data_IF_255386150786
#
_entry.id   IF_255386150786
#
_cell.length_a   1.000
_cell.length_b   1.000
_cell.length_c   1.000
_cell.angle_alpha   90.00
_cell.angle_beta   90.00
_cell.angle_gamma   90.00
#
_symmetry.space_group_name_H-M   'P 1'
#
loop_
_entity.id
_entity.type
_entity.pdbx_description
1 polymer ?
#
# COMPACT_ATOMS: atom_id res chain seq x y z
N UNK A 1 -16.27 0.65 -28.00
CA UNK A 1 -16.96 0.70 -27.47
C UNK A 1 -18.40 0.95 -27.68
N UNK A 2 -19.30 0.44 -27.25
CA UNK A 2 -20.92 0.36 -27.43
C UNK A 2 -21.03 1.73 -28.11
N UNK A 3 -22.40 1.60 -28.48
CA UNK A 3 -22.93 3.14 -28.46
C UNK A 3 -23.60 3.83 -27.31
N UNK A 4 -24.35 2.38 -26.42
CA UNK A 4 -24.73 2.35 -25.12
C UNK A 4 -23.51 3.05 -24.57
N UNK A 5 -22.52 2.74 -24.51
CA UNK A 5 -21.30 2.65 -23.45
C UNK A 5 -20.81 4.13 -23.35
N UNK A 6 -21.19 4.93 -24.97
CA UNK A 6 -20.29 6.53 -25.09
C UNK A 6 -21.47 7.19 -24.76
N UNK A 7 -23.20 6.93 -24.51
CA UNK A 7 -24.01 7.33 -24.34
C UNK A 7 -24.21 7.76 -22.81
N UNK A 8 -23.64 6.95 -22.41
CA UNK A 8 -23.84 6.68 -20.54
C UNK A 8 -22.47 7.28 -20.37
N UNK A 9 -21.39 7.07 -20.79
CA UNK A 9 -19.99 7.90 -20.35
C UNK A 9 -20.24 9.91 -20.13
N UNK A 10 -21.06 10.37 -21.39
CA UNK A 10 -21.23 11.15 -22.09
C UNK A 10 -22.32 12.01 -20.98
N UNK A 11 -23.51 11.04 -20.64
CA UNK A 11 -24.51 11.92 -19.50
C UNK A 11 -23.99 11.74 -18.41
N UNK A 12 -22.96 11.00 -18.19
CA UNK A 12 -22.19 11.06 -16.43
C UNK A 12 -21.23 12.43 -16.79
N UNK A 13 -20.48 12.54 -17.82
CA UNK A 13 -20.01 14.15 -17.98
C UNK A 13 -20.69 15.11 -17.93
N UNK A 14 -21.67 15.47 -19.14
CA UNK A 14 -22.68 16.51 -18.88
C UNK A 14 -23.24 17.07 -17.11
N UNK A 15 -23.29 15.87 -16.45
CA UNK A 15 -23.74 15.46 -15.18
C UNK A 15 -23.00 16.26 -13.93
N UNK A 16 -21.70 16.07 -14.16
CA UNK A 16 -20.39 16.60 -13.69
C UNK A 16 -20.28 18.18 -14.02
N UNK A 17 -20.31 18.40 -15.23
CA UNK A 17 -20.13 19.46 -15.64
C UNK A 17 -20.86 20.67 -15.26
N UNK A 18 -22.54 20.21 -15.26
CA UNK A 18 -23.43 21.36 -14.62
C UNK A 18 -23.38 21.04 -13.34
N UNK A 19 -23.18 20.30 -12.43
CA UNK A 19 -22.64 20.70 -11.01
C UNK A 19 -21.05 20.92 -10.77
N UNK A 20 -19.91 21.28 -11.69
CA UNK A 20 -18.99 21.70 -11.43
C UNK A 20 -19.20 23.15 -11.89
N UNK A 21 -20.21 23.81 -12.98
CA UNK A 21 -20.61 24.97 -12.86
C UNK A 21 -20.88 26.13 -11.92
N UNK A 22 -22.02 25.08 -11.18
CA UNK A 22 -22.87 25.65 -9.73
C UNK A 22 -21.66 25.80 -8.86
N UNK A 23 -20.84 24.83 -8.63
CA UNK A 23 -19.56 24.98 -8.00
C UNK A 23 -18.78 26.74 -8.12
N UNK A 24 -18.15 26.78 -9.17
CA UNK A 24 -17.74 27.91 -9.78
C UNK A 24 -18.52 28.94 -9.30
N UNK A 25 -19.71 29.13 -9.67
CA UNK A 25 -20.26 30.28 -9.56
C UNK A 25 -20.56 30.63 -7.76
N UNK A 26 -20.83 29.07 -7.46
CA UNK A 26 -20.23 29.38 -5.45
C UNK A 26 -19.58 30.11 -5.06
N UNK A 27 -18.02 29.28 -5.79
CA UNK A 27 -16.83 29.83 -4.75
C UNK A 27 -16.57 31.30 -5.11
N UNK A 28 -17.07 32.10 -6.70
CA UNK A 28 -16.80 33.74 -6.33
C UNK A 28 -17.31 34.29 -6.03
N UNK A 29 -18.40 33.71 -5.02
CA UNK A 29 -19.56 34.56 -3.94
C UNK A 29 -18.05 34.96 -2.94
N UNK A 30 -16.78 34.54 -2.73
CA UNK A 30 -15.79 34.28 -1.74
C UNK A 30 -16.16 34.18 -0.64
N UNK A 31 -16.76 33.46 -0.32
CA UNK A 31 -17.54 32.49 1.47
C UNK A 31 -16.73 31.85 1.99
N UNK A 32 -16.01 30.65 1.12
CA UNK A 32 -15.05 29.94 0.94
C UNK A 32 -13.66 30.14 0.73
N UNK A 33 -12.18 29.87 1.54
CA UNK A 33 -10.99 29.74 1.27
C UNK A 33 -10.67 29.71 -0.14
N UNK A 34 -11.42 29.82 -1.23
CA UNK A 34 -10.57 29.83 -2.48
C UNK A 34 -11.67 30.26 -3.14
N UNK A 35 -11.36 30.91 -4.18
CA UNK A 35 -12.49 31.57 -5.28
C UNK A 35 -12.96 30.88 -6.24
N UNK A 36 -12.17 29.87 -6.60
CA UNK A 36 -12.36 28.34 -7.60
C UNK A 36 -12.43 27.12 -6.79
N UNK A 37 -13.55 26.24 -7.55
CA UNK A 37 -13.51 24.92 -6.80
C UNK A 37 -11.52 24.30 -6.61
N UNK A 38 -11.66 23.53 -5.63
CA UNK A 38 -10.16 23.22 -5.43
C UNK A 38 -10.09 21.72 -5.94
N UNK A 39 -11.04 21.01 -5.70
CA UNK A 39 -11.38 19.71 -7.02
C UNK A 39 -11.33 20.25 -8.50
N UNK A 40 -10.12 19.60 -8.66
CA UNK A 40 -9.97 19.52 -10.48
C UNK A 40 -10.13 18.79 -11.01
N UNK A 41 -10.68 18.61 -12.01
CA UNK A 41 -11.03 17.21 -13.28
C UNK A 41 -9.82 16.72 -14.16
N UNK A 42 -9.97 15.38 -13.52
CA UNK A 42 -8.74 14.88 -14.72
C UNK A 42 -9.74 14.09 -15.01
N UNK A 43 -9.14 13.99 -16.62
CA UNK A 43 -9.56 12.72 -17.50
C UNK A 43 -9.02 11.54 -17.58
N UNK A 44 -7.47 11.64 -17.26
CA UNK A 44 -7.11 10.46 -17.12
C UNK A 44 -5.60 10.25 -16.30
N UNK A 45 -4.97 9.19 -16.06
CA UNK A 45 -4.00 9.37 -15.21
C UNK A 45 -2.84 10.34 -15.62
N UNK A 46 -2.48 10.67 -16.71
CA UNK A 46 -1.71 11.78 -17.14
C UNK A 46 -1.69 13.05 -16.53
N UNK A 47 -3.07 13.51 -16.64
CA UNK A 47 -4.24 14.83 -15.98
C UNK A 47 -3.97 14.54 -14.74
N UNK A 48 -4.18 13.74 -13.61
CA UNK A 48 -4.14 13.29 -12.38
C UNK A 48 -2.50 13.74 -12.09
N UNK A 49 -1.34 13.30 -12.62
CA UNK A 49 -0.07 13.54 -12.56
C UNK A 49 0.04 14.83 -12.11
N UNK A 50 0.06 15.34 -13.51
CA UNK A 50 0.34 16.50 -13.69
C UNK A 50 -0.47 17.58 -12.52
N UNK A 51 -2.24 17.37 -12.21
CA UNK A 51 -2.82 18.27 -11.70
C UNK A 51 -1.95 18.35 -10.08
N UNK A 52 -2.01 16.93 -9.50
CA UNK A 52 -1.09 16.80 -8.42
C UNK A 52 0.04 17.21 -7.84
N UNK A 53 0.78 16.72 -8.88
CA UNK A 53 2.26 16.76 -8.53
C UNK A 53 2.70 17.60 -10.08
N UNK A 54 2.96 18.11 -10.68
CA UNK A 54 3.29 18.40 -12.12
C UNK A 54 4.39 17.63 -12.59
N UNK A 55 5.45 18.14 -13.19
CA UNK A 55 5.43 19.70 -13.70
C UNK A 55 4.30 19.51 -14.92
N UNK A 56 4.14 21.09 -15.14
CA UNK A 56 3.45 21.77 -16.47
C UNK A 56 3.79 20.65 -17.45
N UNK A 57 3.05 20.12 -18.52
CA UNK A 57 3.07 19.28 -19.69
C UNK A 57 3.81 17.84 -19.42
N UNK A 58 3.70 17.47 -18.50
CA UNK A 58 4.23 15.91 -18.19
C UNK A 58 3.12 15.19 -18.68
N UNK A 59 2.06 15.57 -18.65
CA UNK A 59 0.58 14.91 -19.13
C UNK A 59 1.12 13.83 -20.38
N UNK A 60 1.33 14.61 -21.37
CA UNK A 60 1.52 14.41 -22.85
C UNK A 60 2.55 13.83 -23.07
N UNK A 61 3.87 13.26 -21.88
CA UNK A 61 5.18 12.55 -21.94
C UNK A 61 4.51 11.25 -21.27
N UNK A 62 3.55 11.16 -19.97
CA UNK A 62 3.21 10.43 -19.69
C UNK A 62 1.90 9.33 -20.65
N UNK A 63 1.53 10.15 -21.64
CA UNK A 63 0.34 9.63 -22.19
C UNK A 63 0.86 8.87 -23.54
N UNK A 64 2.29 9.62 -23.95
CA UNK A 64 3.06 9.07 -24.70
C UNK A 64 3.69 7.23 -24.55
N UNK A 65 4.24 7.93 -22.76
CA UNK A 65 4.94 6.21 -22.76
C UNK A 65 4.24 5.48 -22.54
N UNK A 66 3.34 5.67 -22.06
CA UNK A 66 1.98 4.63 -21.35
C UNK A 66 1.16 3.26 -22.31
N UNK A 67 1.52 3.92 -23.65
CA UNK A 67 1.49 3.12 -24.96
C UNK A 67 2.56 1.75 -24.94
N UNK A 68 3.59 1.88 -24.62
CA UNK A 68 4.94 0.82 -24.76
C UNK A 68 5.44 0.53 -23.35
N UNK A 69 5.64 1.61 -22.49
CA UNK A 69 6.77 1.41 -21.22
C UNK A 69 5.54 0.38 -19.96
N UNK A 70 5.85 0.10 -19.44
CA UNK A 70 5.31 -0.32 -17.91
C UNK A 70 5.39 1.15 -16.92
N UNK A 71 4.67 0.55 -15.94
CA UNK A 71 4.18 1.55 -14.93
C UNK A 71 5.63 2.02 -14.48
N UNK A 72 6.13 1.49 -13.72
CA UNK A 72 7.74 1.42 -13.58
C UNK A 72 8.46 1.64 -14.41
N UNK A 73 8.77 1.31 -15.65
CA UNK A 73 9.88 1.98 -16.73
C UNK A 73 9.55 3.63 -16.95
N UNK A 74 8.13 3.93 -16.71
CA UNK A 74 7.82 5.56 -17.32
C UNK A 74 7.83 6.24 -16.13
N UNK A 75 7.88 5.74 -15.01
CA UNK A 75 8.18 6.51 -13.04
C UNK A 75 9.80 6.83 -13.61
N UNK A 76 10.69 5.91 -14.25
CA UNK A 76 11.99 5.92 -14.02
C UNK A 76 12.15 7.01 -16.02
N UNK A 77 12.13 6.61 -16.57
CA UNK A 77 11.82 7.73 -17.67
C UNK A 77 11.45 9.20 -17.25
N UNK A 78 10.49 9.19 -16.77
CA UNK A 78 9.82 10.84 -16.76
C UNK A 78 10.66 11.17 -15.62
N UNK A 79 11.53 10.82 -14.27
CA UNK A 79 12.14 11.08 -13.64
C UNK A 79 13.16 11.84 -14.10
N UNK A 80 14.05 10.92 -15.05
CA UNK A 80 15.39 11.12 -16.10
C UNK A 80 15.08 12.74 -16.55
N UNK A 81 13.90 12.75 -17.45
CA UNK A 81 13.18 13.83 -18.35
C UNK A 81 13.13 15.47 -17.58
N UNK A 82 13.23 15.08 -16.49
CA UNK A 82 12.56 16.36 -15.35
C UNK A 82 13.96 16.21 -14.76
N UNK A 83 14.94 15.51 -14.96
CA UNK A 83 16.70 15.83 -13.91
C UNK A 83 17.03 16.55 -15.14
N UNK A 84 16.76 16.44 -16.79
CA UNK A 84 17.73 16.63 -17.94
C UNK A 84 16.66 18.14 -17.98
N UNK A 85 15.89 18.32 -17.38
CA UNK A 85 15.17 19.51 -17.76
C UNK A 85 14.20 19.86 -18.97
N UNK A 86 13.67 18.88 -19.56
CA UNK A 86 12.61 19.00 -20.63
C UNK A 86 11.20 19.45 -20.15
N UNK A 87 10.87 19.73 -18.69
CA UNK A 87 9.86 20.30 -18.37
C UNK A 87 10.18 21.61 -17.43
N UNK A 88 11.24 21.85 -18.79
CA UNK A 88 11.89 23.17 -17.93
C UNK A 88 13.08 23.21 -16.76
N UNK A 89 14.03 23.92 -16.78
CA UNK A 89 15.14 23.82 -15.81
C UNK A 89 15.02 24.38 -14.62
N UNK A 90 15.31 23.41 -13.66
CA UNK A 90 15.09 23.88 -12.19
C UNK A 90 16.28 23.37 -11.05
N UNK A 91 16.67 23.88 -10.01
CA UNK A 91 17.71 23.78 -9.38
C UNK A 91 17.80 22.43 -8.84
N UNK A 92 19.33 22.08 -8.86
CA UNK A 92 19.17 20.55 -8.87
C UNK A 92 18.14 19.82 -7.49
N UNK A 93 18.22 20.44 -6.53
CA UNK A 93 17.51 20.23 -5.30
C UNK A 93 15.92 19.91 -5.52
N UNK A 94 15.52 21.12 -6.51
CA UNK A 94 14.30 21.51 -6.98
C UNK A 94 13.30 20.21 -8.06
N UNK A 95 14.99 19.89 -8.59
CA UNK A 95 14.49 19.15 -10.26
C UNK A 95 14.50 17.42 -9.48
N UNK A 96 15.42 17.07 -8.21
CA UNK A 96 15.48 16.15 -7.89
C UNK A 96 13.41 15.67 -6.90
N UNK A 97 13.52 16.86 -6.14
CA UNK A 97 11.93 16.51 -5.25
C UNK A 97 11.06 16.59 -6.34
N UNK A 98 11.25 17.10 -7.64
CA UNK A 98 9.73 16.91 -8.37
C UNK A 98 10.23 15.68 -9.01
N UNK A 99 11.04 15.10 -9.47
CA UNK A 99 11.65 13.94 -10.22
C UNK A 99 10.83 12.73 -9.15
N UNK A 100 11.26 13.25 -7.84
CA UNK A 100 10.73 11.97 -7.19
C UNK A 100 9.31 12.27 -7.03
N UNK A 101 8.47 13.06 -6.58
CA UNK A 101 7.31 13.57 -6.34
C UNK A 101 5.98 12.67 -7.72
N UNK A 102 6.97 13.05 -8.77
CA UNK A 102 6.14 12.87 -9.85
C UNK A 102 6.40 11.24 -10.28
N UNK A 103 7.58 10.57 -10.43
CA UNK A 103 7.53 9.18 -10.39
C UNK A 103 6.50 8.40 -9.04
N UNK A 104 6.84 8.90 -8.03
CA UNK A 104 5.86 8.63 -7.00
C UNK A 104 4.79 8.35 -7.16
N UNK A 105 3.71 9.44 -8.16
CA UNK A 105 2.60 9.73 -8.24
C UNK A 105 2.04 8.85 -9.59
N UNK A 106 3.13 8.43 -10.52
CA UNK A 106 3.11 7.76 -11.72
C UNK A 106 3.15 6.21 -11.03
N UNK A 107 3.54 5.60 -9.66
CA UNK A 107 3.65 4.35 -9.25
C UNK A 107 2.74 4.09 -8.38
N UNK A 108 1.69 5.25 -7.96
CA UNK A 108 0.61 5.39 -7.24
C UNK A 108 -0.66 5.16 -7.94
N UNK A 109 -0.27 5.86 -9.20
CA UNK A 109 -1.22 5.94 -10.46
C UNK A 109 -2.58 7.29 -10.19
N UNK A 110 -1.69 7.78 -9.25
CA UNK A 110 -1.81 9.75 -8.95
C UNK A 110 -3.24 9.52 -7.90
N UNK A 111 -3.62 8.40 -7.78
CA UNK A 111 -4.84 7.80 -6.74
C UNK A 111 -4.38 8.39 -5.05
N UNK A 112 -3.59 8.73 -4.80
CA UNK A 112 -2.58 8.78 -3.41
C UNK A 112 -2.19 9.90 -3.19
N UNK A 113 -2.57 10.48 -1.90
CA UNK A 113 -2.19 11.73 -1.24
C UNK A 113 -0.46 11.44 -0.92
N UNK A 114 0.34 10.46 -0.82
CA UNK A 114 2.14 10.21 -0.69
C UNK A 114 2.50 10.95 -1.65
N UNK A 115 2.75 11.60 -2.75
CA UNK A 115 3.39 12.36 -3.51
C UNK A 115 3.37 13.63 -3.21
N UNK A 116 2.27 13.91 -2.46
CA UNK A 116 1.93 15.19 -2.26
C UNK A 116 2.68 15.75 -0.79
N UNK A 117 1.75 14.80 0.11
CA UNK A 117 2.25 14.71 1.55
C UNK A 117 3.08 13.38 2.46
N UNK A 118 3.41 12.54 1.53
CA UNK A 118 4.28 11.67 2.20
C UNK A 118 5.58 11.83 1.91
N UNK A 119 5.99 12.67 0.55
CA UNK A 119 7.41 12.89 0.07
C UNK A 119 7.27 14.81 0.27
N UNK A 120 7.90 15.00 1.87
CA UNK A 120 7.60 16.14 2.11
C UNK A 120 8.80 17.17 1.63
N UNK A 121 9.80 16.92 1.67
CA UNK A 121 11.13 17.35 0.80
C UNK A 121 12.30 16.59 0.73
N UNK A 122 13.08 16.53 -0.61
CA UNK A 122 14.58 16.61 -1.20
C UNK A 122 15.28 17.53 -0.78
N UNK A 123 16.28 16.75 -0.37
CA UNK A 123 17.89 17.83 0.52
C UNK A 123 19.07 17.13 0.14
N UNK A 124 19.41 17.99 -0.43
CA UNK A 124 21.60 17.87 -0.52
C UNK A 124 22.65 17.30 0.63
N UNK A 125 22.67 16.74 1.25
CA UNK A 125 23.41 16.82 2.27
C UNK A 125 24.82 16.27 2.07
N UNK A 126 25.63 16.31 3.58
CA UNK A 126 27.21 15.76 3.03
C UNK A 126 27.56 14.80 4.14
N UNK A 127 28.11 13.95 3.66
CA UNK A 127 28.93 12.80 4.37
C UNK A 127 30.06 12.86 5.08
N UNK A 128 30.72 12.27 5.81
CA UNK A 128 31.38 12.91 6.86
C UNK A 128 32.51 13.07 6.21
N UNK A 129 32.84 12.75 5.22
CA UNK A 129 34.04 12.81 3.95
C UNK A 129 33.49 13.75 2.73
N UNK A 130 32.27 14.54 3.50
CA UNK A 130 32.29 15.75 3.16
C UNK A 130 31.86 15.32 1.13
N UNK A 131 31.44 14.35 0.54
CA UNK A 131 30.78 14.08 -0.59
C UNK A 131 28.99 14.20 0.10
N UNK A 132 28.92 14.56 -1.59
CA UNK A 132 27.26 15.31 -1.20
C UNK A 132 26.23 14.23 -1.44
N UNK A 133 25.15 14.17 -0.87
CA UNK A 133 24.73 12.89 -1.31
C UNK A 133 22.46 13.32 -1.11
N UNK A 134 22.22 11.98 -1.44
CA UNK A 134 20.68 13.00 -1.67
C UNK A 134 19.50 12.73 -0.45
N UNK A 135 19.10 13.23 0.56
CA UNK A 135 17.82 13.19 1.72
C UNK A 135 16.65 13.10 0.94
N UNK A 136 15.62 12.16 1.47
CA UNK A 136 14.23 12.16 1.24
C UNK A 136 13.73 12.31 2.42
N UNK A 137 12.59 13.37 2.66
CA UNK A 137 11.92 13.30 4.22
C UNK A 137 11.00 12.75 3.79
N UNK A 138 10.23 11.98 4.76
CA UNK A 138 9.33 11.45 4.65
C UNK A 138 8.26 11.76 5.92
N UNK A 139 6.55 11.71 5.67
CA UNK A 139 5.80 12.28 6.47
C UNK A 139 5.04 10.78 6.55
N UNK A 140 3.85 11.12 7.60
CA UNK A 140 3.21 9.82 8.12
C UNK A 140 2.15 9.48 6.70
N UNK A 141 1.60 10.33 6.16
CA UNK A 141 0.78 10.07 4.69
C UNK A 141 1.51 9.55 3.60
N UNK A 142 2.86 9.67 3.70
CA UNK A 142 3.21 8.01 2.86
C UNK A 142 2.53 6.73 3.25
N UNK A 143 2.35 5.76 4.31
CA UNK A 143 1.23 4.98 4.67
C UNK A 143 0.41 4.63 3.18
N UNK A 144 0.03 5.71 2.72
CA UNK A 144 -1.14 5.84 1.60
C UNK A 144 -0.86 5.03 0.57
N UNK A 145 0.51 4.87 0.12
CA UNK A 145 1.61 4.45 -1.23
C UNK A 145 1.45 2.97 -0.38
N UNK A 146 1.42 1.83 -1.48
CA UNK A 146 1.76 0.49 -0.99
C UNK A 146 3.10 0.48 -0.65
N UNK A 147 3.47 -0.78 -0.06
CA UNK A 147 5.03 -0.75 0.56
C UNK A 147 5.86 -0.94 -0.64
N UNK A 148 5.73 -1.46 -1.94
CA UNK A 148 6.32 -1.72 -2.59
C UNK A 148 6.92 -0.39 -3.40
N UNK A 149 5.58 0.56 -3.31
CA UNK A 149 5.62 2.03 -4.47
C UNK A 149 6.84 3.01 -3.20
N UNK A 150 6.24 2.92 -2.09
CA UNK A 150 7.19 3.71 -0.89
C UNK A 150 8.88 2.93 -1.33
N UNK A 151 8.67 1.78 -0.98
CA UNK A 151 10.59 1.54 -1.43
C UNK A 151 10.93 1.55 -2.75
N UNK A 152 10.42 1.80 -3.57
CA UNK A 152 10.25 2.24 -5.19
C UNK A 152 11.12 3.53 -5.14
N UNK A 153 10.22 4.54 -4.24
CA UNK A 153 10.34 6.07 -3.86
C UNK A 153 12.44 5.72 -3.90
N UNK A 154 12.58 5.43 -2.78
CA UNK A 154 14.59 5.16 -2.62
C UNK A 154 15.32 5.03 -4.01
N UNK A 155 14.81 3.74 -4.44
CA UNK A 155 15.33 3.69 -5.83
C UNK A 155 15.10 4.36 -6.64
N UNK A 156 14.31 5.26 -6.93
CA UNK A 156 14.36 6.22 -8.23
C UNK A 156 15.31 7.59 -6.96
N UNK A 157 15.03 7.74 -5.82
CA UNK A 157 15.96 8.71 -5.29
C UNK A 157 18.00 8.26 -5.89
N UNK A 158 17.95 7.13 -5.88
CA UNK A 158 19.24 6.30 -6.28
C UNK A 158 19.85 6.61 -7.81
N UNK A 159 18.62 6.50 -8.45
CA UNK A 159 18.45 6.57 -9.94
C UNK A 159 18.74 8.27 -10.13
N UNK A 160 17.67 9.15 -9.36
CA UNK A 160 18.21 10.50 -9.45
C UNK A 160 19.32 11.30 -9.41
N UNK A 161 19.84 11.00 -7.54
CA UNK A 161 21.00 11.42 -7.21
C UNK A 161 21.96 10.66 -7.94
N UNK A 162 22.34 10.29 -8.56
CA UNK A 162 23.22 9.51 -9.80
C UNK A 162 23.29 10.11 -10.82
N UNK A 163 22.35 11.18 -11.64
CA UNK A 163 21.68 12.04 -13.11
C UNK A 163 22.20 12.69 -12.40
N UNK A 164 22.21 13.53 -10.87
CA UNK A 164 22.97 14.56 -10.65
C UNK A 164 24.70 14.73 -10.02
N UNK A 165 25.30 13.68 -10.10
CA UNK A 165 26.33 13.30 -9.90
C UNK A 165 27.04 13.35 -8.65
N UNK A 166 25.74 12.94 -7.93
CA UNK A 166 26.09 13.11 -6.54
C UNK A 166 26.65 11.48 -6.26
N UNK A 167 26.94 11.18 -4.35
CA UNK A 167 27.66 10.11 -4.07
C UNK A 167 26.17 9.52 -2.99
N UNK A 168 26.28 8.27 -3.05
CA UNK A 168 25.87 7.56 -1.86
C UNK A 168 26.19 7.92 -0.59
N UNK A 169 24.71 8.07 0.33
CA UNK A 169 24.30 8.48 1.32
C UNK A 169 25.58 7.07 2.02
N UNK A 170 26.59 7.42 3.32
CA UNK A 170 27.20 6.67 4.12
C UNK A 170 26.24 7.14 5.40
N UNK A 171 25.81 6.01 5.75
CA UNK A 171 25.18 6.37 7.13
C UNK A 171 25.93 6.19 8.12
N UNK A 172 26.39 6.34 9.52
CA UNK A 172 27.08 6.59 11.24
C UNK A 172 26.53 5.44 11.50
N UNK A 173 27.56 4.90 12.35
CA UNK A 173 26.87 3.66 13.50
C UNK A 173 25.52 4.11 14.36
N UNK A 174 25.82 5.31 14.94
CA UNK A 174 24.89 6.20 15.82
C UNK A 174 23.55 6.27 14.53
N UNK A 175 23.63 6.42 13.72
CA UNK A 175 22.20 7.10 12.77
C UNK A 175 21.70 5.45 12.72
N UNK A 176 22.09 4.17 12.31
CA UNK A 176 21.87 3.07 12.38
C UNK A 176 21.01 2.78 13.44
N UNK A 177 21.63 2.83 14.46
CA UNK A 177 20.99 2.37 15.91
C UNK A 177 19.97 3.19 16.41
N UNK A 178 19.93 4.74 16.39
CA UNK A 178 18.74 5.68 16.23
C UNK A 178 17.70 5.44 15.49
N UNK A 179 18.03 5.24 14.19
CA UNK A 179 17.00 4.17 13.17
C UNK A 179 15.92 3.20 13.88
N UNK A 180 17.06 2.69 14.32
CA UNK A 180 16.68 1.19 15.25
C UNK A 180 15.53 1.13 16.29
N UNK A 181 16.36 2.12 17.12
CA UNK A 181 15.56 3.19 18.26
C UNK A 181 14.58 2.79 18.15
N UNK A 182 14.45 3.80 17.32
CA UNK A 182 12.56 4.64 16.40
C UNK A 182 12.19 3.90 15.83
N UNK A 183 12.28 2.41 15.12
CA UNK A 183 11.59 1.14 15.08
C UNK A 183 10.66 0.82 16.13
N UNK A 184 11.70 0.75 17.16
CA UNK A 184 10.95 -0.25 18.45
C UNK A 184 10.43 0.38 19.42
N UNK A 185 10.43 1.49 19.38
CA UNK A 185 9.17 2.60 20.19
C UNK A 185 8.46 3.13 19.46
N UNK A 186 8.71 2.82 17.96
CA UNK A 186 6.80 3.40 17.36
C UNK A 186 6.15 2.04 17.78
N UNK A 187 7.11 0.83 17.53
CA UNK A 187 5.85 -0.53 17.54
C UNK A 187 5.58 -0.55 19.39
N UNK A 188 6.22 0.03 20.06
CA UNK A 188 5.79 -0.18 21.75
C UNK A 188 4.59 1.37 21.74
N UNK A 189 4.54 2.02 21.31
CA UNK A 189 4.02 3.55 21.88
C UNK A 189 3.45 4.10 20.52
N UNK A 190 3.14 4.04 19.67
CA UNK A 190 2.41 4.40 18.18
C UNK A 190 1.28 3.53 17.19
N UNK A 191 2.40 2.53 16.97
CA UNK A 191 1.72 1.78 16.12
C UNK A 191 2.58 0.64 15.73
N UNK A 192 1.59 -0.64 15.52
CA UNK A 192 2.77 -2.13 14.63
C UNK A 192 2.67 -1.77 13.42
N UNK A 193 3.71 -2.25 12.71
CA UNK A 193 4.36 -1.78 11.21
C UNK A 193 3.30 -3.41 10.46
N UNK A 194 3.01 -3.48 9.11
CA UNK A 194 2.60 -4.30 8.39
C UNK A 194 3.55 -6.10 8.89
N UNK A 195 4.88 -5.87 8.92
CA UNK A 195 5.92 -7.03 8.54
C UNK A 195 6.75 -6.46 10.43
N UNK A 196 6.31 -7.33 10.90
CA UNK A 196 7.79 -7.59 12.17
C UNK A 196 9.17 -7.73 11.33
N UNK A 197 10.32 -6.87 11.69
CA UNK A 197 11.24 -7.40 11.17
C UNK A 197 12.28 -7.40 11.91
N UNK A 198 13.77 -7.75 11.84
CA UNK A 198 14.67 -7.59 13.33
C UNK A 198 15.44 -6.87 13.22
N UNK A 199 16.16 -6.42 14.20
CA UNK A 199 17.10 -5.39 14.29
C UNK A 199 18.20 -5.36 13.17
N UNK A 200 19.00 -7.15 13.18
CA UNK A 200 19.87 -7.30 12.04
C UNK A 200 19.25 -6.77 11.01
N UNK A 201 17.94 -7.28 10.62
CA UNK A 201 17.81 -6.87 9.17
C UNK A 201 17.38 -5.60 8.34
N UNK A 202 17.26 -4.49 9.52
CA UNK A 202 17.19 -3.29 9.76
C UNK A 202 18.19 -2.52 9.42
N UNK A 203 19.30 -3.55 10.44
CA UNK A 203 20.46 -3.03 10.41
C UNK A 203 21.70 -2.95 9.10
N UNK A 204 21.18 -3.93 8.29
CA UNK A 204 21.90 -4.61 7.37
C UNK A 204 21.36 -3.73 5.97
N UNK A 205 19.53 -3.62 6.01
CA UNK A 205 19.51 -2.61 4.54
C UNK A 205 19.68 -1.31 4.78
N UNK A 206 19.78 -0.62 6.07
CA UNK A 206 20.38 0.81 6.32
C UNK A 206 21.56 0.97 6.37
N UNK A 207 22.80 0.09 6.19
CA UNK A 207 24.03 0.40 6.26
C UNK A 207 24.14 0.45 4.59
N UNK A 208 23.39 -0.26 3.77
CA UNK A 208 23.04 -0.66 2.34
C UNK A 208 22.70 0.52 1.53
N UNK A 209 21.37 1.17 1.82
CA UNK A 209 20.65 2.41 1.27
C UNK A 209 21.64 3.53 0.94
N UNK A 210 21.28 4.00 -0.38
CA UNK A 210 22.33 5.02 -1.31
C UNK A 210 21.66 6.03 -0.60
N UNK A 211 20.68 5.88 -0.36
CA UNK A 211 20.02 7.81 -0.13
C UNK A 211 19.38 7.51 1.19
N UNK A 212 19.67 8.53 2.20
CA UNK A 212 19.05 9.09 3.44
C UNK A 212 17.57 8.95 3.64
N UNK A 213 17.39 7.99 4.21
CA UNK A 213 15.46 8.25 4.80
C UNK A 213 15.51 8.59 6.15
N UNK A 214 15.06 10.08 6.01
CA UNK A 214 14.36 10.60 6.81
C UNK A 214 13.20 11.14 7.32
N UNK A 215 12.96 12.16 7.74
CA UNK A 215 11.24 12.41 7.82
C UNK A 215 10.91 13.48 8.86
N UNK A 216 10.18 14.14 9.19
CA UNK A 216 9.55 15.21 9.67
C UNK A 216 9.62 14.21 10.91
N UNK A 217 9.25 14.91 12.31
CA UNK A 217 8.53 14.67 13.23
C UNK A 217 6.96 14.29 13.39
N UNK A 218 6.76 12.96 13.63
CA UNK A 218 5.13 12.30 13.26
C UNK A 218 4.18 11.85 14.50
N UNK A 219 5.50 12.08 15.60
CA UNK A 219 4.48 11.55 17.28
C UNK A 219 5.65 12.52 18.24
N UNK A 220 5.01 12.22 19.50
CA UNK A 220 5.41 13.02 20.18
C UNK A 220 6.32 12.27 21.45
N UNK A 221 6.53 11.14 20.81
CA UNK A 221 7.95 10.55 21.04
C UNK A 221 9.11 10.46 20.71
N UNK A 222 10.16 10.65 22.09
CA UNK A 222 11.12 11.16 21.90
C UNK A 222 12.41 9.99 21.97
N UNK A 223 13.63 9.65 21.28
CA UNK A 223 14.44 9.40 21.71
C UNK A 223 15.40 9.19 22.61
N UNK A 224 15.79 8.22 23.13
CA UNK A 224 16.50 8.39 24.57
C UNK A 224 17.92 8.25 24.58
N UNK A 225 18.14 7.06 23.39
CA UNK A 225 20.02 6.81 23.33
C UNK A 225 20.55 8.13 22.18
N UNK A 226 20.23 8.28 21.37
CA UNK A 226 21.20 8.71 20.18
C UNK A 226 19.98 10.20 19.79
N UNK A 227 20.42 11.05 21.08
CA UNK A 227 19.96 12.28 20.25
C UNK A 227 20.76 13.55 19.87
N UNK A 228 20.79 14.35 19.25
CA UNK A 228 21.34 15.45 18.50
C UNK A 228 21.76 15.23 17.68
N UNK A 229 21.81 14.25 16.48
CA UNK A 229 22.25 13.60 15.76
C UNK A 229 22.42 14.99 14.77
N UNK A 230 23.95 14.50 14.26
CA UNK A 230 24.30 16.11 13.12
C UNK A 230 23.43 16.38 11.84
N UNK A 231 22.92 15.23 11.55
CA UNK A 231 22.17 14.84 10.15
C UNK A 231 20.80 14.68 10.63
N UNK A 232 20.60 14.95 12.07
CA UNK A 232 19.16 14.18 12.23
C UNK A 232 18.00 15.09 13.01
N UNK A 233 17.33 16.57 12.51
CA UNK A 233 16.95 17.90 12.76
C UNK A 233 16.09 17.51 14.27
N UNK A 234 15.83 16.36 14.42
CA UNK A 234 14.48 16.52 15.24
C UNK A 234 15.18 14.80 16.66
N UNK A 235 14.84 15.23 17.72
CA UNK A 235 14.73 13.99 18.61
C UNK A 235 13.57 12.98 18.68
N UNK A 236 12.28 13.50 17.70
CA UNK A 236 11.02 12.55 18.02
C UNK A 236 11.09 11.86 16.75
N UNK A 237 10.12 10.44 16.51
CA UNK A 237 10.02 9.58 15.92
C UNK A 237 9.44 9.93 14.38
N UNK A 238 10.36 9.49 13.53
CA UNK A 238 9.63 9.97 11.90
C UNK A 238 9.60 8.68 11.14
N UNK A 239 7.88 8.80 12.09
CA UNK A 239 6.96 7.20 11.47
C UNK A 239 7.35 6.72 9.86
N UNK A 240 7.31 8.56 9.11
CA UNK A 240 7.03 8.30 7.48
C UNK A 240 8.46 7.40 7.65
N UNK A 241 9.45 7.89 7.65
CA UNK A 241 10.88 7.26 7.25
C UNK A 241 10.67 5.90 7.59
N UNK A 242 10.28 5.72 9.10
CA UNK A 242 9.89 4.05 9.50
C UNK A 242 9.21 3.20 8.68
N UNK A 243 8.27 3.44 8.22
CA UNK A 243 7.41 2.65 7.71
C UNK A 243 8.11 2.69 5.87
N UNK A 244 8.96 3.27 4.99
CA UNK A 244 9.39 3.43 3.99
C UNK A 244 10.49 2.06 4.01
N UNK A 245 11.10 1.98 5.02
CA UNK A 245 12.31 1.32 5.40
C UNK A 245 12.14 -0.22 6.16
N UNK A 246 10.48 -0.41 6.33
CA UNK A 246 10.00 -1.69 7.44
C UNK A 246 9.06 -2.34 6.34
N UNK A 247 8.30 -1.54 6.42
CA UNK A 247 6.82 -1.78 5.43
C UNK A 247 7.28 -2.11 4.16
N UNK A 248 7.96 -1.09 3.82
CA UNK A 248 8.55 -0.89 2.13
C UNK A 248 9.58 -1.56 1.92
N UNK A 249 10.80 -1.00 2.26
CA UNK A 249 12.14 -1.87 1.70
C UNK A 249 12.78 -3.37 2.11
N UNK A 250 12.71 -3.57 3.73
CA UNK A 250 12.51 -4.53 4.04
C UNK A 250 11.45 -6.06 4.04
N UNK A 251 10.25 -5.05 4.25
CA UNK A 251 9.05 -5.59 4.08
C UNK A 251 8.71 -6.49 2.59
N UNK A 252 8.69 -6.01 1.60
CA UNK A 252 8.76 -5.70 0.24
C UNK A 252 9.39 -6.45 -0.91
N UNK A 253 10.82 -6.38 0.04
CA UNK A 253 12.41 -6.68 -0.62
C UNK A 253 12.33 -7.77 -1.76
N UNK A 254 11.75 -9.18 -1.30
CA UNK A 254 11.27 -9.74 -3.11
C UNK A 254 10.64 -8.83 -3.74
N UNK A 255 9.87 -7.97 -3.85
CA UNK A 255 9.16 -7.44 -4.79
C UNK A 255 9.68 -6.47 -5.24
N UNK A 256 10.66 -5.80 -4.96
CA UNK A 256 11.08 -4.70 -5.11
C UNK A 256 12.50 -4.92 -5.71
N UNK A 257 13.64 -6.44 -5.54
CA UNK A 257 14.45 -6.86 -6.43
C UNK A 257 13.70 -7.01 -7.49
N UNK A 258 12.54 -7.91 -7.80
CA UNK A 258 12.05 -8.15 -9.03
C UNK A 258 11.85 -6.93 -10.02
N UNK A 259 11.38 -5.61 -9.40
CA UNK A 259 11.38 -4.85 -10.26
C UNK A 259 12.64 -4.25 -10.70
N UNK A 260 13.56 -3.97 -9.72
CA UNK A 260 14.89 -3.44 -9.97
C UNK A 260 15.68 -4.36 -10.95
N UNK A 261 15.75 -5.70 -10.95
CA UNK A 261 16.13 -6.55 -11.75
C UNK A 261 15.29 -6.40 -13.30
N UNK A 262 14.61 -6.41 -12.96
CA UNK A 262 13.85 -6.11 -14.78
C UNK A 262 14.18 -5.26 -15.37
N UNK A 263 14.62 -3.99 -14.93
CA UNK A 263 14.45 -2.67 -14.97
C UNK A 263 16.51 -2.41 -14.95
N UNK A 264 16.81 -3.57 -14.99
CA UNK A 264 19.04 -3.35 -14.71
C UNK A 264 19.51 -2.30 -13.77
N UNK A 265 18.36 -1.92 -12.49
CA UNK A 265 19.07 -1.15 -11.59
C UNK A 265 20.47 -1.61 -11.02
N UNK A 266 21.48 -1.02 -11.20
CA UNK A 266 23.16 -1.68 -10.38
C UNK A 266 22.62 -1.63 -8.63
N UNK A 267 22.97 -2.13 -8.02
CA UNK A 267 23.73 -1.43 -6.77
C UNK A 267 22.34 -1.40 -5.13
N UNK A 268 21.84 -3.11 -5.93
CA UNK A 268 20.35 -3.27 -5.39
C UNK A 268 20.43 -4.33 -4.79
N UNK A 269 21.54 -5.45 -5.86
CA UNK A 269 21.83 -6.68 -5.24
C UNK A 269 21.50 -7.49 -4.08
N UNK A 270 22.08 -6.77 -2.96
CA UNK A 270 21.66 -7.12 -1.21
C UNK A 270 20.24 -7.21 -0.87
N UNK A 271 18.91 -6.67 -1.39
CA UNK A 271 18.14 -7.31 -1.45
C UNK A 271 17.90 -8.93 -1.52
N UNK A 272 18.67 -9.31 -2.21
CA UNK A 272 18.58 -10.79 -2.44
C UNK A 272 18.84 -11.48 -0.79
N UNK A 273 19.65 -11.18 -0.10
CA UNK A 273 19.95 -11.55 1.03
C UNK A 273 19.00 -11.40 2.18
N UNK A 274 18.17 -9.82 1.85
CA UNK A 274 16.60 -9.87 2.74
C UNK A 274 15.63 -10.90 2.40
N UNK A 275 15.63 -11.16 1.07
CA UNK A 275 14.56 -12.22 0.80
C UNK A 275 14.95 -13.54 1.21
N UNK A 276 16.14 -13.82 1.09
CA UNK A 276 16.52 -15.49 1.62
C UNK A 276 16.09 -15.43 3.16
N UNK A 277 16.20 -14.74 4.40
CA UNK A 277 15.97 -14.57 5.33
C UNK A 277 14.54 -14.71 6.00
N UNK A 278 13.47 -14.17 5.12
CA UNK A 278 12.14 -14.14 5.40
C UNK A 278 11.63 -15.73 4.74
N UNK A 279 12.42 -16.42 3.59
CA UNK A 279 11.22 -17.88 3.16
C UNK A 279 11.51 -18.53 4.29
N UNK A 280 12.45 -18.69 5.75
CA UNK A 280 12.11 -19.63 6.59
C UNK A 280 11.06 -19.18 7.76
N UNK A 281 10.66 -18.26 7.58
CA UNK A 281 9.37 -17.93 8.59
C UNK A 281 8.18 -18.42 8.67
N UNK A 282 7.48 -18.65 7.68
CA UNK A 282 6.42 -18.74 7.14
C UNK A 282 5.16 -19.24 7.77
N UNK A 283 5.44 -19.28 9.38
CA UNK A 283 4.22 -19.77 10.41
C UNK A 283 3.10 -18.70 10.69
N UNK A 284 3.27 -17.18 10.16
CA UNK A 284 3.11 -16.28 11.12
C UNK A 284 1.05 -16.19 10.95
N UNK A 285 0.27 -16.77 10.81
CA UNK A 285 -1.12 -16.61 10.74
C UNK A 285 -1.98 -16.75 11.30
N UNK A 286 -1.07 -17.57 12.99
CA UNK A 286 -2.37 -17.49 14.05
C UNK A 286 -1.20 -16.45 15.21
N UNK A 287 -0.13 -15.88 14.74
CA UNK A 287 0.38 -15.22 16.36
C UNK A 287 -0.54 -13.64 16.33
N UNK A 288 -1.50 -12.98 15.85
CA UNK A 288 -2.00 -12.14 15.80
C UNK A 288 -4.07 -12.49 16.03
N UNK A 289 -4.25 -13.13 16.58
CA UNK A 289 -5.43 -13.15 16.73
C UNK A 289 -6.23 -11.98 18.03
N UNK A 290 -6.30 -11.13 17.93
CA UNK A 290 -7.01 -10.08 18.44
C UNK A 290 -8.41 -10.46 19.47
N UNK A 291 -8.48 -9.95 20.53
CA UNK A 291 -9.57 -10.24 21.16
C UNK A 291 -10.81 -9.93 20.88
N UNK A 292 -11.75 -10.00 20.71
CA UNK A 292 -13.22 -9.83 20.25
C UNK A 292 -13.13 -10.58 18.40
N UNK A 293 -11.87 -11.10 17.85
CA UNK A 293 -12.36 -11.87 16.76
C UNK A 293 -12.35 -13.31 16.74
N UNK A 294 -13.64 -13.76 16.30
CA UNK A 294 -13.36 -15.42 16.18
C UNK A 294 -12.61 -16.34 15.62
N UNK A 295 -11.90 -17.19 15.93
CA UNK A 295 -11.35 -18.00 14.70
C UNK A 295 -12.98 -19.11 14.19
N UNK A 296 -12.70 -19.28 13.10
CA UNK A 296 -13.79 -19.83 12.66
C UNK A 296 -13.21 -21.61 12.41
N UNK A 297 -11.90 -21.39 12.03
CA UNK A 297 -11.02 -22.71 11.29
C UNK A 297 -9.72 -22.60 11.53
N UNK A 298 -9.10 -23.82 12.23
CA UNK A 298 -7.94 -23.54 12.08
C UNK A 298 -7.06 -23.97 11.00
N UNK A 299 -6.32 -24.20 10.70
CA UNK A 299 -5.58 -24.07 9.14
C UNK A 299 -5.39 -25.90 8.85
N UNK A 300 -5.80 -26.22 7.54
CA UNK A 300 -5.94 -27.69 6.84
C UNK A 300 -7.08 -28.56 8.00
N UNK A 301 -7.56 -27.77 8.95
CA UNK A 301 -8.59 -28.47 10.30
C UNK A 301 -9.86 -29.06 8.85
N UNK A 302 -9.93 -30.32 9.09
CA UNK A 302 -11.57 -31.18 8.30
C UNK A 302 -12.93 -30.58 9.49
N UNK A 303 -13.87 -30.20 8.76
CA UNK A 303 -14.95 -29.58 9.35
C UNK A 303 -14.99 -27.54 8.80
N UNK A 304 -13.53 -27.11 8.82
CA UNK A 304 -13.73 -25.63 8.64
C UNK A 304 -14.50 -25.09 7.08
N UNK A 305 -14.01 -24.37 6.22
CA UNK A 305 -14.88 -24.03 5.15
C UNK A 305 -14.24 -24.65 4.10
N UNK A 306 -14.87 -25.19 3.08
CA UNK A 306 -14.47 -25.86 1.94
C UNK A 306 -14.13 -24.87 1.04
N UNK A 307 -12.74 -25.10 0.44
CA UNK A 307 -12.64 -24.74 -0.77
C UNK A 307 -13.41 -24.91 -1.81
N UNK A 308 -14.30 -23.61 -2.26
CA UNK A 308 -15.06 -24.01 -3.94
C UNK A 308 -14.71 -23.17 -4.90
N UNK A 309 -13.88 -23.23 -5.71
CA UNK A 309 -13.36 -22.62 -7.02
C UNK A 309 -14.44 -21.89 -7.45
N UNK A 310 -14.23 -20.66 -7.91
CA UNK A 310 -15.80 -19.94 -8.97
C UNK A 310 -15.93 -18.50 -8.57
N UNK A 311 -16.65 -18.12 -9.42
CA UNK A 311 -16.76 -16.82 -9.22
C UNK A 311 -18.30 -16.19 -9.29
N UNK A 312 -19.25 -15.95 -8.26
CA UNK A 312 -20.52 -15.77 -8.08
C UNK A 312 -20.51 -13.93 -8.80
N UNK A 313 -22.08 -13.46 -9.38
CA UNK A 313 -22.49 -12.26 -9.88
C UNK A 313 -21.75 -10.85 -9.04
N UNK A 314 -21.71 -11.29 -7.54
CA UNK A 314 -21.32 -10.53 -6.52
C UNK A 314 -19.54 -10.55 -6.13
N UNK A 315 -18.81 -11.41 -6.30
CA UNK A 315 -17.56 -12.01 -5.88
C UNK A 315 -16.48 -11.84 -7.10
N UNK A 316 -15.47 -11.76 -6.37
CA UNK A 316 -14.09 -11.68 -7.12
C UNK A 316 -13.40 -10.04 -6.44
N UNK A 317 -12.67 -9.88 -6.83
CA UNK A 317 -11.38 -9.15 -6.35
C UNK A 317 -11.31 -8.80 -5.02
N UNK A 318 -10.73 -10.22 -4.66
CA UNK A 318 -11.05 -10.29 -3.12
C UNK A 318 -12.20 -10.55 -2.05
N UNK A 319 -13.34 -10.45 -2.95
CA UNK A 319 -14.64 -10.75 -2.38
C UNK A 319 -14.82 -12.61 -2.55
N UNK A 320 -15.47 -12.98 -1.17
CA UNK A 320 -15.58 -14.37 -0.92
C UNK A 320 -16.83 -14.60 -0.46
N UNK A 321 -17.65 -15.70 -1.71
CA UNK A 321 -18.91 -16.68 -0.89
C UNK A 321 -18.78 -17.11 -0.15
N UNK A 322 -19.74 -16.96 0.55
CA UNK A 322 -20.33 -17.44 2.23
C UNK A 322 -22.07 -18.16 1.79
N UNK A 323 -22.21 -19.04 2.17
CA UNK A 323 -23.57 -19.47 2.92
C UNK A 323 -24.56 -18.37 3.29
N UNK A 324 -25.29 -17.90 3.53
CA UNK A 324 -26.14 -17.14 4.09
C UNK A 324 -26.76 -18.12 5.49
N UNK A 325 -26.83 -19.43 5.71
CA UNK A 325 -27.08 -20.17 6.85
C UNK A 325 -26.01 -20.38 7.30
N UNK A 326 -24.81 -20.18 6.75
CA UNK A 326 -23.81 -20.53 7.42
C UNK A 326 -23.12 -19.03 8.40
N UNK A 327 -23.43 -17.61 8.27
CA UNK A 327 -23.37 -16.78 8.75
C UNK A 327 -24.50 -16.82 9.86
N UNK A 328 -25.73 -16.99 9.62
CA UNK A 328 -26.99 -17.35 10.68
C UNK A 328 -26.31 -18.25 12.00
N UNK A 329 -25.66 -19.09 11.13
CA UNK A 329 -24.84 -20.41 12.14
C UNK A 329 -24.11 -19.83 13.14
N UNK A 330 -23.51 -18.71 12.61
CA UNK A 330 -22.34 -18.14 13.16
C UNK A 330 -22.91 -17.12 14.03
N UNK A 331 -23.20 -16.72 14.41
CA UNK A 331 -24.81 -16.27 15.22
C UNK A 331 -24.46 -14.28 14.59
N UNK A 332 -23.94 -14.06 13.09
CA UNK A 332 -24.00 -12.85 12.46
C UNK A 332 -22.64 -12.83 12.77
N UNK A 333 -21.61 -13.44 13.33
CA UNK A 333 -20.57 -12.73 13.33
C UNK A 333 -19.61 -13.02 11.88
N UNK A 334 -20.35 -13.38 10.87
CA UNK A 334 -20.11 -13.42 9.68
C UNK A 334 -21.33 -12.99 8.96
N UNK A 335 -21.12 -11.65 8.28
CA UNK A 335 -22.45 -10.66 7.28
C UNK A 335 -21.32 -10.76 6.13
N UNK A 336 -22.74 -10.10 5.26
CA UNK A 336 -22.19 -9.28 4.14
C UNK A 336 -21.77 -8.26 4.55
N UNK A 337 -20.29 -7.99 3.81
CA UNK A 337 -19.31 -7.10 4.31
C UNK A 337 -18.27 -7.43 5.29
N UNK A 338 -18.56 -8.24 5.99
CA UNK A 338 -17.53 -8.68 6.95
C UNK A 338 -16.01 -9.44 6.54
N UNK A 339 -14.72 -8.69 6.94
CA UNK A 339 -13.60 -8.98 6.29
C UNK A 339 -13.54 -10.35 7.30
N UNK A 340 -13.14 -11.39 6.48
CA UNK A 340 -12.13 -12.23 6.86
C UNK A 340 -10.78 -12.29 6.23
N UNK A 341 -9.78 -12.57 7.65
CA UNK A 341 -8.47 -13.50 7.20
C UNK A 341 -8.77 -14.44 6.52
N UNK A 342 -7.88 -14.85 5.55
CA UNK A 342 -8.07 -15.66 5.15
C UNK A 342 -6.42 -16.33 5.14
N UNK A 343 -6.13 -18.15 5.56
CA UNK A 343 -4.68 -18.60 5.24
C UNK A 343 -4.33 -18.79 3.68
N UNK A 344 -5.46 -18.86 2.92
CA UNK A 344 -4.67 -18.75 1.58
C UNK A 344 -6.74 -18.34 0.47
N UNK A 345 -6.27 -18.23 -0.72
CA UNK A 345 -5.67 -17.00 -1.20
C UNK A 345 -5.90 -15.78 -0.35
N UNK A 346 -4.63 -15.02 -0.63
CA UNK A 346 -3.96 -13.31 0.37
C UNK A 346 -4.13 -13.81 1.76
N UNK A 347 -4.27 -12.09 2.00
CA UNK A 347 -4.29 -12.08 3.41
C UNK A 347 -5.97 -11.81 4.28
N UNK A 348 -6.95 -11.60 3.05
CA UNK A 348 -8.37 -11.30 3.91
C UNK A 348 -9.20 -11.34 2.62
N UNK A 349 -10.45 -11.86 2.49
CA UNK A 349 -11.43 -11.09 1.48
C UNK A 349 -12.72 -10.75 2.33
N UNK A 350 -13.52 -10.28 1.77
CA UNK A 350 -14.68 -9.45 2.37
C UNK A 350 -16.03 -10.40 1.83
N UNK A 351 -16.91 -10.80 2.79
CA UNK A 351 -17.66 -12.52 2.46
C UNK A 351 -18.80 -11.42 1.93
N UNK A 352 -19.73 -11.74 0.95
CA UNK A 352 -20.46 -12.07 0.35
C UNK A 352 -21.42 -13.15 0.07
N UNK A 353 -22.75 -12.78 0.28
CA UNK A 353 -23.76 -14.09 -0.02
C UNK A 353 -23.77 -14.64 -1.19
N UNK A 354 -23.82 -15.90 -1.13
CA UNK A 354 -23.93 -16.85 -2.45
C UNK A 354 -24.71 -18.06 -1.86
N UNK A 355 -26.03 -18.25 -2.38
CA UNK A 355 -26.85 -18.95 -1.87
C UNK A 355 -26.69 -20.40 -2.55
N UNK A 356 -25.89 -20.57 -3.75
CA UNK A 356 -25.74 -21.83 -5.17
C UNK A 356 -24.82 -22.85 -4.58
N UNK A 357 -23.93 -22.17 -3.47
CA UNK A 357 -23.01 -23.27 -2.68
C UNK A 357 -23.54 -24.02 -1.83
N UNK A 358 -22.80 -25.28 -1.05
CA UNK A 358 -22.86 -25.86 -0.05
C UNK A 358 -22.85 -24.87 1.30
N UNK A 359 -24.18 -25.34 1.48
CA UNK A 359 -24.84 -24.82 3.48
C UNK A 359 -23.78 -25.58 4.30
N UNK A 360 -24.02 -25.02 5.64
CA UNK A 360 -23.01 -26.09 6.38
C UNK A 360 -23.80 -27.16 7.22
N UNK A 361 -23.16 -27.98 7.52
CA UNK A 361 -23.67 -28.76 8.43
C UNK A 361 -23.73 -29.46 10.01
N UNK A 362 -24.60 -29.48 10.76
CA UNK A 362 -24.36 -29.20 12.27
C UNK A 362 -25.24 -30.47 12.98
N UNK A 363 -24.93 -30.91 14.20
CA UNK A 363 -25.33 -32.08 14.81
C UNK A 363 -26.06 -31.20 16.27
N UNK A 364 -27.04 -31.39 16.16
CA UNK A 364 -28.52 -30.44 17.15
C UNK A 364 -28.20 -31.32 18.71
N UNK A 365 -28.90 -31.01 19.56
CA UNK A 365 -28.97 -31.86 20.71
C UNK A 365 -29.45 -32.66 21.24
N UNK A 366 -30.10 -32.88 20.48
CA UNK A 366 -31.17 -34.26 20.50
C UNK A 366 -30.32 -35.31 19.46
N UNK A 367 -29.10 -35.19 18.82
CA UNK A 367 -28.19 -35.97 18.54
C UNK A 367 -28.32 -36.26 16.42
N UNK A 368 -29.55 -35.67 16.26
CA UNK A 368 -29.72 -35.45 14.58
C UNK A 368 -28.85 -34.66 13.89
N UNK A 369 -28.18 -35.10 12.81
CA UNK A 369 -27.07 -34.47 11.84
C UNK A 369 -28.13 -33.66 10.76
N UNK A 370 -28.03 -32.62 10.24
CA UNK A 370 -28.55 -31.44 9.95
C UNK A 370 -28.09 -30.92 8.66
N UNK A 371 -28.19 -31.03 7.49
CA UNK A 371 -27.72 -30.06 6.17
C UNK A 371 -28.60 -28.16 6.54
N UNK A 372 -27.99 -27.56 6.99
CA UNK A 372 -28.83 -25.86 7.50
C UNK A 372 -29.43 -25.50 5.98
N UNK A 373 -30.19 -25.32 5.29
CA UNK A 373 -30.92 -24.59 4.74
C UNK A 373 -31.22 -22.90 4.93
N UNK A 374 -31.47 -22.41 4.54
CA UNK A 374 -32.24 -20.76 4.44
C UNK A 374 -33.35 -20.90 5.34
N UNK A 375 -34.31 -21.20 5.09
CA UNK A 375 -35.55 -21.70 5.62
C UNK A 375 -35.72 -22.49 7.04
N UNK A 376 -34.60 -23.38 7.55
CA UNK A 376 -34.64 -24.04 8.67
C UNK A 376 -33.46 -22.98 9.28
N UNK A 377 -32.83 -22.30 8.93
CA UNK A 377 -31.20 -22.04 9.97
C UNK A 377 -31.90 -21.26 10.62
N UNK A 378 -32.90 -19.92 11.00
CA UNK A 378 -33.11 -19.63 12.09
C UNK A 378 -33.83 -20.46 13.43
N UNK A 379 -34.64 -21.59 13.30
CA UNK A 379 -35.53 -22.03 14.00
C UNK A 379 -34.47 -23.73 14.68
N UNK A 380 -33.48 -23.53 14.19
CA UNK A 380 -32.33 -24.90 14.57
C UNK A 380 -31.18 -23.94 14.88
N UNK A 381 -31.25 -22.33 14.88
CA UNK A 381 -30.05 -21.81 15.79
C UNK A 381 -29.66 -22.55 17.20
N UNK A 382 -30.77 -22.43 18.07
CA UNK A 382 -31.09 -22.10 19.35
C UNK A 382 -30.67 -23.93 19.71
N UNK A 383 -30.94 -24.88 18.59
CA UNK A 383 -30.51 -26.10 18.94
C UNK A 383 -29.51 -26.75 18.28
N UNK A 384 -28.56 -25.96 17.92
CA UNK A 384 -27.06 -26.59 17.76
C UNK A 384 -26.52 -26.91 18.66
N UNK A 385 -25.82 -27.80 18.85
CA UNK A 385 -24.65 -28.64 19.80
C UNK A 385 -23.14 -28.22 19.02
N UNK A 386 -23.59 -28.65 17.99
CA UNK A 386 -22.35 -28.74 17.05
C UNK A 386 -22.11 -28.50 15.35
N UNK A 387 -21.23 -27.32 15.20
CA UNK A 387 -21.27 -27.61 13.78
C UNK A 387 -19.93 -28.50 13.22
N UNK A 388 -20.46 -29.08 12.40
CA UNK A 388 -19.51 -30.24 11.90
C UNK A 388 -18.91 -29.41 10.82
N UNK A 389 -20.05 -28.90 10.07
CA UNK A 389 -18.90 -28.47 8.57
C UNK A 389 -19.62 -26.87 8.41
N UNK A 390 -18.45 -25.95 8.14
CA UNK A 390 -19.14 -24.61 7.97
C UNK A 390 -19.79 -24.58 6.74
N UNK A 391 -19.32 -25.38 5.87
CA UNK A 391 -19.92 -25.44 4.25
C UNK A 391 -18.77 -24.82 3.35
N UNK A 392 -19.14 -24.30 1.88
CA UNK A 392 -18.15 -23.66 1.09
C UNK A 392 -17.89 -22.33 1.38
N UNK A 393 -16.68 -22.04 1.12
CA UNK A 393 -16.01 -20.80 0.74
C UNK A 393 -16.16 -20.75 -0.11
N UNK A 394 -16.57 -20.05 -1.19
CA UNK A 394 -16.04 -19.58 -3.16
C UNK A 394 -15.07 -18.63 -3.31
N UNK A 395 -14.14 -18.95 -3.43
CA UNK A 395 -13.16 -18.21 -3.89
C UNK A 395 -13.08 -18.06 -5.63
N UNK A 396 -12.48 -17.11 -6.06
CA UNK A 396 -12.37 -16.60 -7.63
C UNK A 396 -10.77 -17.28 -8.08
N UNK A 397 -10.97 -17.66 -8.75
CA UNK A 397 -9.66 -18.34 -9.45
C UNK A 397 -8.28 -17.17 -9.53
N UNK A 398 -8.61 -16.21 -10.05
CA UNK A 398 -8.09 -15.13 -10.17
C UNK A 398 -7.62 -14.72 -8.90
N UNK A 399 -7.99 -14.65 -7.38
CA UNK A 399 -7.83 -14.17 -6.28
C UNK A 399 -6.64 -15.60 -5.95
N UNK A 400 -6.58 -16.39 -6.29
CA UNK A 400 -5.00 -17.31 -6.32
C UNK A 400 -3.90 -16.76 -7.43
N UNK A 401 -4.41 -16.07 -8.43
CA UNK A 401 -3.80 -16.11 -9.47
C UNK A 401 -2.32 -14.72 -9.14
N UNK A 402 -3.70 -13.89 -8.42
CA UNK A 402 -2.94 -12.97 -8.03
C UNK A 402 -2.39 -12.10 -6.54
N UNK A 403 -2.69 -13.10 -5.80
CA UNK A 403 -1.70 -13.18 -4.28
C UNK A 403 -0.86 -14.04 -4.32
#
# INVERSE_FOLDING_TARGET
>A
MSENYRSYVENLTRQLEQVYAISVQARKKGLDPAFKPECEIAKDLAELVEGLVGPPGVSESIREYSKTMSREEMAFKIAEEIVYGKFGHKEPVKAAEQAVRTALAILTEGLTAAPLQGVVKVAIKTNADRSRYLAIYFAGPIRSAGGTDQALTLVIGDFVRRLLGLDRYKPTREEILRFIEEVRLYERAVTRFQYHVSDEELRRALEYLPVEVTGTESDPVEVSSFRNLPRIETNRIRGGALRVVNDGIVGRASKVWTIVEKLGIQGWDWLKQVRESKKKKSAGFMEEVIAGRPIFSFPNKIGGFRLRYGRARNTGLAAVGVHPATMTVLQGFIAAGTQLRLGLPGKGGVVLPVDSIEPPVVRLKNGDVVRVSSENAREINERIEKILFLGDLLISFGDFLYS
#
